data_IF_297245765364
#
_entry.id   IF_297245765364
#
_cell.length_a   1.000
_cell.length_b   1.000
_cell.length_c   1.000
_cell.angle_alpha   90.00
_cell.angle_beta   90.00
_cell.angle_gamma   90.00
#
_symmetry.space_group_name_H-M   'P 1'
#
loop_
_entity.id
_entity.type
_entity.pdbx_description
1 polymer ?
#
# COMPACT_ATOMS: atom_id res chain seq x y z
N UNK A 1 -22.19 20.79 -28.29
CA UNK A 1 -21.87 19.82 -27.46
C UNK A 1 -20.28 19.74 -28.05
N UNK A 2 -19.20 19.15 -27.05
CA UNK A 2 -18.00 19.23 -27.66
C UNK A 2 -17.97 17.88 -27.18
N UNK A 3 -17.30 16.93 -27.96
CA UNK A 3 -16.52 15.95 -28.12
C UNK A 3 -14.85 15.76 -27.96
N UNK A 4 -14.18 15.31 -27.38
CA UNK A 4 -12.69 14.74 -27.46
C UNK A 4 -12.17 14.02 -26.73
N UNK A 5 -11.07 13.40 -27.38
CA UNK A 5 -10.16 12.32 -26.89
C UNK A 5 -8.88 12.76 -26.59
N UNK A 6 -8.94 13.75 -25.37
CA UNK A 6 -7.40 14.21 -25.47
C UNK A 6 -6.06 13.14 -24.83
N UNK A 7 -4.94 13.17 -25.36
CA UNK A 7 -3.83 12.97 -25.20
C UNK A 7 -3.51 12.29 -23.66
N UNK A 8 -3.64 10.95 -23.53
CA UNK A 8 -3.22 10.59 -22.31
C UNK A 8 -1.64 10.52 -22.28
N UNK A 9 -1.12 11.72 -21.70
CA UNK A 9 0.23 11.75 -21.37
C UNK A 9 0.28 12.02 -20.03
N UNK A 10 1.19 11.71 -18.88
CA UNK A 10 1.96 12.69 -18.23
C UNK A 10 3.30 12.73 -18.26
N UNK A 11 3.34 14.04 -17.59
CA UNK A 11 4.35 14.63 -17.20
C UNK A 11 5.93 13.60 -16.72
N UNK A 12 5.68 12.88 -15.62
CA UNK A 12 6.42 11.78 -15.65
C UNK A 12 5.66 10.19 -15.98
N UNK A 13 7.56 9.74 -16.32
CA UNK A 13 6.95 8.71 -17.11
C UNK A 13 7.62 7.27 -15.89
N UNK A 14 7.08 5.78 -15.87
CA UNK A 14 7.65 5.05 -15.24
C UNK A 14 9.16 5.09 -15.53
N UNK A 15 9.73 5.36 -16.72
CA UNK A 15 10.90 4.94 -16.85
C UNK A 15 12.07 5.66 -15.90
N UNK A 16 11.91 7.20 -15.03
CA UNK A 16 12.45 7.60 -14.12
C UNK A 16 12.82 6.83 -13.02
N UNK A 17 11.59 5.89 -12.29
CA UNK A 17 11.86 5.24 -11.23
C UNK A 17 12.66 4.29 -11.28
N UNK A 18 12.92 4.05 -12.35
CA UNK A 18 14.23 2.96 -13.03
C UNK A 18 15.87 3.50 -13.15
N UNK A 19 15.86 4.74 -13.30
CA UNK A 19 16.98 5.56 -13.82
C UNK A 19 17.24 5.53 -15.07
N UNK A 20 16.40 5.16 -16.10
CA UNK A 20 16.88 5.00 -17.30
C UNK A 20 16.06 6.17 -18.18
N UNK A 21 14.73 6.94 -17.98
CA UNK A 21 14.57 7.99 -19.04
C UNK A 21 14.96 9.42 -18.18
N UNK A 22 14.95 10.00 -19.49
CA UNK A 22 14.33 11.87 -19.03
C UNK A 22 13.65 11.50 -18.63
N UNK A 23 12.95 13.18 -18.23
CA UNK A 23 11.46 13.54 -17.78
C UNK A 23 10.56 13.64 -19.19
N UNK A 24 9.56 13.59 -19.87
CA UNK A 24 8.93 14.31 -20.96
C UNK A 24 8.69 15.81 -20.44
N UNK A 25 9.76 16.16 -20.63
CA UNK A 25 9.32 17.82 -20.04
C UNK A 25 8.89 18.65 -20.91
N UNK A 26 8.22 18.11 -22.18
CA UNK A 26 8.07 18.58 -22.95
C UNK A 26 6.33 18.88 -23.25
N UNK A 27 6.07 17.97 -22.73
CA UNK A 27 4.24 17.79 -23.40
C UNK A 27 2.95 18.24 -22.23
N UNK A 28 3.71 18.50 -21.47
CA UNK A 28 2.78 18.78 -20.20
C UNK A 28 3.69 20.09 -19.22
N UNK A 29 4.20 20.17 -19.06
CA UNK A 29 4.96 21.17 -17.81
C UNK A 29 5.35 22.55 -18.37
N UNK A 30 5.85 22.65 -19.88
CA UNK A 30 5.71 24.32 -20.89
C UNK A 30 5.13 24.44 -21.41
N UNK A 31 3.68 24.44 -21.20
CA UNK A 31 2.75 25.06 -22.51
C UNK A 31 1.90 26.07 -21.49
N UNK A 32 1.58 27.18 -22.62
CA UNK A 32 0.61 27.89 -21.65
C UNK A 32 0.06 27.86 -20.86
N UNK A 33 -1.09 26.54 -21.35
CA UNK A 33 -2.29 26.03 -21.14
C UNK A 33 -1.71 26.22 -19.33
N UNK A 34 -0.58 25.13 -19.05
CA UNK A 34 -0.32 24.84 -17.72
C UNK A 34 -0.03 26.08 -16.58
N UNK A 35 1.06 26.95 -17.59
CA UNK A 35 0.84 27.97 -16.69
C UNK A 35 0.06 28.84 -16.39
N UNK A 36 -1.04 29.07 -17.38
CA UNK A 36 -2.30 29.72 -17.09
C UNK A 36 -3.06 28.80 -15.77
N UNK A 37 -3.39 27.49 -15.64
CA UNK A 37 -4.04 26.62 -15.27
C UNK A 37 -3.41 25.98 -14.00
N UNK A 38 -1.88 26.39 -13.66
CA UNK A 38 -1.30 26.07 -12.36
C UNK A 38 -1.67 26.23 -11.22
N UNK A 39 -2.32 27.67 -10.85
CA UNK A 39 -3.07 28.16 -9.79
C UNK A 39 -4.36 27.77 -9.53
N UNK A 40 -5.01 27.54 -10.40
CA UNK A 40 -6.32 27.14 -10.58
C UNK A 40 -6.78 25.47 -10.10
N UNK A 41 -5.74 24.95 -10.75
CA UNK A 41 -6.34 23.39 -10.78
C UNK A 41 -4.87 22.81 -10.03
N UNK A 42 -3.93 23.19 -9.91
CA UNK A 42 -2.57 22.66 -8.93
C UNK A 42 -2.25 21.51 -9.72
N UNK A 43 -2.10 20.13 -9.24
CA UNK A 43 -1.14 19.42 -9.31
C UNK A 43 -1.68 18.24 -11.23
N UNK A 44 -3.20 18.79 -11.31
CA UNK A 44 -3.97 17.95 -12.42
C UNK A 44 -3.10 18.81 -13.30
N UNK A 45 -2.20 19.64 -13.50
CA UNK A 45 -1.72 20.57 -14.58
C UNK A 45 -1.04 19.65 -15.61
N UNK A 46 -0.46 18.67 -14.52
CA UNK A 46 0.74 17.46 -15.19
C UNK A 46 0.08 16.84 -16.43
N UNK A 47 -1.37 16.56 -16.01
CA UNK A 47 -2.34 15.56 -16.98
C UNK A 47 -2.75 16.51 -17.85
N UNK A 48 -2.73 15.86 -19.47
CA UNK A 48 -2.68 16.32 -20.92
C UNK A 48 -4.01 16.62 -20.85
N UNK A 49 -5.53 15.40 -20.66
CA UNK A 49 -6.76 15.34 -20.43
C UNK A 49 -7.28 16.42 -19.36
N UNK A 50 -6.84 16.74 -18.55
CA UNK A 50 -7.13 17.42 -17.24
C UNK A 50 -7.09 18.71 -17.66
N UNK A 51 -5.92 19.47 -18.54
CA UNK A 51 -5.84 20.54 -19.04
C UNK A 51 -6.91 21.07 -19.99
N UNK A 52 -7.22 19.96 -20.85
CA UNK A 52 -8.11 20.10 -22.32
C UNK A 52 -9.60 20.23 -21.10
N UNK A 53 -10.02 19.69 -20.52
CA UNK A 53 -11.17 19.71 -19.36
C UNK A 53 -11.59 21.36 -18.74
N UNK A 54 -10.61 21.78 -18.24
CA UNK A 54 -10.29 23.03 -17.47
C UNK A 54 -10.32 24.13 -18.73
N UNK A 55 -9.76 24.01 -19.69
CA UNK A 55 -9.86 25.07 -20.83
C UNK A 55 -11.19 24.87 -21.35
N UNK A 56 -11.92 23.95 -21.79
CA UNK A 56 -13.25 24.02 -22.35
C UNK A 56 -14.26 24.63 -21.10
N UNK A 57 -13.89 24.06 -19.93
CA UNK A 57 -14.61 25.03 -18.58
C UNK A 57 -14.45 26.34 -18.68
N UNK A 58 -13.39 26.56 -19.00
CA UNK A 58 -13.23 28.22 -18.69
C UNK A 58 -13.78 29.03 -19.53
N UNK A 59 -13.38 28.26 -20.89
CA UNK A 59 -13.99 29.13 -22.43
C UNK A 59 -14.96 29.11 -22.96
N UNK A 60 -16.44 27.44 -22.66
CA UNK A 60 -17.65 27.10 -23.15
C UNK A 60 -18.58 26.78 -21.93
N UNK A 61 -18.75 27.79 -20.76
CA UNK A 61 -19.50 27.45 -19.70
C UNK A 61 -21.00 27.04 -20.17
N UNK A 62 -21.86 27.18 -20.90
CA UNK A 62 -22.81 26.41 -21.38
C UNK A 62 -23.08 25.53 -22.17
N UNK A 63 -21.97 24.61 -22.31
CA UNK A 63 -22.27 23.59 -23.27
C UNK A 63 -21.99 22.43 -22.85
N UNK A 64 -22.16 21.16 -23.70
CA UNK A 64 -22.04 19.55 -22.92
C UNK A 64 -20.72 19.37 -23.77
N UNK A 65 -19.85 18.56 -22.27
CA UNK A 65 -18.53 18.16 -22.66
C UNK A 65 -18.78 16.77 -22.23
N UNK A 66 -18.63 16.01 -23.41
CA UNK A 66 -18.11 14.41 -23.37
C UNK A 66 -16.56 14.19 -23.84
N UNK A 67 -15.87 13.51 -23.00
CA UNK A 67 -14.94 13.24 -22.87
C UNK A 67 -14.01 11.60 -22.53
N UNK A 68 -13.25 11.54 -23.78
CA UNK A 68 -12.24 9.97 -22.88
C UNK A 68 -11.33 10.66 -22.04
N UNK A 69 -10.87 9.88 -20.95
CA UNK A 69 -10.24 10.31 -19.85
C UNK A 69 -9.54 9.03 -19.00
N UNK A 70 -8.57 8.94 -18.18
CA UNK A 70 -8.64 8.70 -16.78
C UNK A 70 -9.41 9.03 -16.16
N UNK A 71 -9.78 8.30 -15.11
CA UNK A 71 -11.36 8.66 -13.88
C UNK A 71 -9.97 9.42 -12.98
N UNK A 72 -8.33 9.54 -12.74
CA UNK A 72 -7.92 10.19 -11.85
C UNK A 72 -8.46 11.75 -11.36
N UNK A 73 -9.18 12.61 -12.03
CA UNK A 73 -9.48 13.71 -11.85
C UNK A 73 -10.88 13.50 -10.84
N UNK A 74 -11.63 12.23 -10.98
CA UNK A 74 -12.17 11.79 -9.73
C UNK A 74 -11.75 10.93 -8.65
N UNK A 75 -11.12 10.35 -8.68
CA UNK A 75 -10.38 9.93 -7.60
C UNK A 75 -8.79 10.19 -6.51
N UNK A 76 -8.11 11.17 -7.39
CA UNK A 76 -6.70 11.11 -7.75
C UNK A 76 -6.67 12.07 -6.50
N UNK A 77 -6.12 11.76 -5.08
CA UNK A 77 -5.44 13.15 -4.08
C UNK A 77 -5.05 14.38 -5.06
N UNK A 78 -4.28 14.19 -6.08
CA UNK A 78 -3.30 15.31 -6.77
C UNK A 78 -4.76 16.08 -7.35
N UNK A 79 -5.51 16.03 -7.44
CA UNK A 79 -6.82 16.65 -8.57
C UNK A 79 -7.95 16.99 -7.41
N UNK A 80 -7.41 17.10 -6.33
CA UNK A 80 -8.69 17.76 -5.62
C UNK A 80 -8.88 19.66 -5.72
N UNK A 81 -7.29 20.24 -5.75
CA UNK A 81 -7.65 21.54 -6.43
C UNK A 81 -8.72 21.39 -7.62
N UNK A 82 -8.54 20.46 -8.42
CA UNK A 82 -8.98 20.40 -9.53
C UNK A 82 -10.76 20.07 -9.88
N UNK A 83 -11.14 19.58 -8.94
CA UNK A 83 -12.30 19.14 -7.94
C UNK A 83 -13.21 20.14 -7.65
N UNK A 84 -12.36 21.37 -6.83
CA UNK A 84 -12.28 22.72 -6.32
C UNK A 84 -12.72 23.56 -7.70
N UNK A 85 -12.39 23.85 -8.45
CA UNK A 85 -12.63 24.54 -9.67
C UNK A 85 -13.64 23.76 -10.86
N UNK A 86 -13.44 22.53 -11.18
CA UNK A 86 -14.07 21.77 -12.39
C UNK A 86 -15.35 21.60 -11.30
N UNK A 87 -16.86 21.85 -11.53
CA UNK A 87 -17.84 21.95 -10.85
C UNK A 87 -18.64 21.38 -11.93
N UNK A 88 -18.76 21.20 -13.25
CA UNK A 88 -19.82 20.35 -13.89
C UNK A 88 -20.59 19.45 -13.35
N UNK A 89 -22.42 19.18 -13.89
CA UNK A 89 -22.58 18.22 -13.28
C UNK A 89 -22.38 17.31 -14.14
N UNK A 90 -21.98 16.22 -13.63
CA UNK A 90 -22.10 14.56 -14.52
C UNK A 90 -23.22 14.52 -15.00
N UNK A 91 -23.53 13.85 -16.15
CA UNK A 91 -24.84 13.13 -17.15
C UNK A 91 -24.78 11.95 -17.37
N UNK A 92 -23.48 10.98 -17.24
CA UNK A 92 -23.07 9.97 -17.43
C UNK A 92 -22.25 9.55 -18.34
N UNK A 93 -21.77 7.82 -18.78
CA UNK A 93 -20.74 7.84 -19.07
C UNK A 93 -20.42 5.89 -19.09
N UNK A 94 -19.41 5.70 -19.60
CA UNK A 94 -19.40 4.31 -19.51
C UNK A 94 -17.51 4.25 -19.06
N UNK A 95 -17.14 2.82 -18.95
CA UNK A 95 -15.31 2.77 -18.97
C UNK A 95 -15.53 1.41 -19.21
N UNK A 96 -13.93 1.36 -20.24
CA UNK A 96 -13.41 0.43 -20.86
C UNK A 96 -11.90 -0.19 -20.31
N UNK A 97 -11.69 -1.32 -20.44
CA UNK A 97 -10.20 -1.46 -20.62
C UNK A 97 -9.04 -0.54 -21.40
N UNK A 98 -8.41 -0.17 -21.07
CA UNK A 98 -7.35 1.14 -21.50
C UNK A 98 -6.52 0.94 -23.12
N UNK A 99 -6.40 -0.74 -23.07
CA UNK A 99 -5.70 -1.77 -23.98
C UNK A 99 -7.02 -1.97 -24.83
N UNK A 100 -8.02 -1.48 -25.04
CA UNK A 100 -8.71 -1.36 -26.28
C UNK A 100 -8.37 0.11 -27.24
N UNK A 101 -7.81 0.78 -26.72
CA UNK A 101 -6.84 1.80 -27.24
C UNK A 101 -6.43 1.51 -28.44
N UNK A 102 -5.75 1.95 -29.90
CA UNK A 102 -4.47 1.69 -30.04
C UNK A 102 -3.34 2.26 -29.69
N UNK A 103 -2.15 1.67 -29.29
CA UNK A 103 -0.90 1.59 -28.87
C UNK A 103 -0.86 1.49 -27.06
N UNK A 104 -2.38 1.41 -26.71
CA UNK A 104 -2.28 1.54 -25.32
C UNK A 104 -1.88 -0.11 -25.05
N UNK A 105 -0.59 0.07 -23.48
CA UNK A 105 -0.52 -1.62 -23.10
C UNK A 105 -0.75 -1.32 -21.56
N UNK A 106 -1.85 -0.58 -20.92
CA UNK A 106 -1.60 -0.87 -19.95
C UNK A 106 -3.20 -1.28 -19.29
N UNK A 107 -3.06 -1.80 -18.04
CA UNK A 107 -4.29 -1.93 -16.97
C UNK A 107 -5.18 -1.27 -16.26
N UNK A 108 -5.47 -0.24 -16.98
CA UNK A 108 -6.64 0.71 -16.42
C UNK A 108 -7.80 0.91 -17.09
N UNK A 109 -8.77 1.74 -16.70
CA UNK A 109 -9.82 1.76 -17.29
C UNK A 109 -9.97 3.45 -18.03
N UNK A 110 -10.16 3.65 -19.15
CA UNK A 110 -10.05 4.68 -19.93
C UNK A 110 -12.06 4.95 -20.07
N UNK A 111 -12.53 6.06 -19.36
CA UNK A 111 -14.22 6.40 -19.09
C UNK A 111 -14.13 7.44 -20.43
N UNK A 112 -15.67 7.15 -21.10
CA UNK A 112 -16.28 8.22 -21.77
C UNK A 112 -17.23 8.79 -20.67
N UNK A 113 -16.91 10.46 -20.68
CA UNK A 113 -17.82 10.87 -19.24
C UNK A 113 -18.42 12.29 -19.90
N UNK A 114 -19.62 12.40 -20.02
CA UNK A 114 -20.22 13.53 -20.26
C UNK A 114 -20.75 14.48 -19.08
N UNK A 115 -20.78 15.77 -19.32
CA UNK A 115 -20.58 16.29 -17.97
C UNK A 115 -21.41 18.15 -18.93
N UNK A 116 -22.70 18.10 -18.22
CA UNK A 116 -23.31 19.73 -18.62
C UNK A 116 -22.44 20.99 -17.44
N UNK A 117 -21.53 21.72 -18.01
CA UNK A 117 -20.95 22.74 -17.76
C UNK A 117 -21.31 24.19 -17.35
N UNK A 118 -22.84 24.01 -17.47
CA UNK A 118 -23.81 25.22 -17.38
C UNK A 118 -23.73 24.80 -15.92
N UNK A 119 -24.27 24.05 -14.97
CA UNK A 119 -24.63 23.48 -13.59
C UNK A 119 -23.45 23.40 -13.14
N UNK A 120 -23.18 23.94 -11.86
CA UNK A 120 -22.26 24.08 -11.10
C UNK A 120 -22.29 23.09 -9.32
N UNK A 121 -21.79 21.79 -10.09
CA UNK A 121 -22.29 20.89 -8.81
C UNK A 121 -20.82 20.20 -8.74
N UNK A 122 -20.27 19.76 -7.42
CA UNK A 122 -18.95 19.46 -6.82
C UNK A 122 -19.32 17.69 -7.23
N UNK A 123 -18.05 17.21 -7.65
CA UNK A 123 -17.52 15.98 -7.71
C UNK A 123 -17.45 15.37 -6.89
N UNK A 124 -18.86 14.50 -6.69
CA UNK A 124 -18.69 13.60 -4.74
C UNK A 124 -18.81 12.01 -5.12
N UNK A 125 -19.02 11.68 -6.25
CA UNK A 125 -19.21 10.35 -6.99
C UNK A 125 -20.25 10.48 -8.31
N UNK A 126 -19.72 9.42 -8.96
CA UNK A 126 -20.06 9.26 -10.52
C UNK A 126 -19.91 7.81 -10.74
N UNK A 127 -21.00 7.14 -11.44
CA UNK A 127 -21.64 5.77 -11.78
C UNK A 127 -21.06 6.02 -13.46
N UNK A 128 -20.00 4.78 -13.24
CA UNK A 128 -19.82 4.16 -15.19
C UNK A 128 -20.58 2.78 -15.35
N UNK A 129 -21.15 2.94 -16.38
CA UNK A 129 -21.47 1.51 -16.91
C UNK A 129 -19.92 0.98 -17.37
N UNK A 130 -20.32 -0.68 -17.23
CA UNK A 130 -18.36 -0.96 -17.53
C UNK A 130 -18.70 -2.04 -18.47
N UNK A 131 -17.73 -2.24 -19.61
CA UNK A 131 -17.88 -2.83 -20.76
C UNK A 131 -16.60 -3.43 -20.61
N UNK A 132 -16.88 -4.58 -21.10
CA UNK A 132 -15.34 -5.42 -21.38
C UNK A 132 -14.60 -5.00 -22.32
N UNK A 133 -13.88 -5.84 -22.96
CA UNK A 133 -12.63 -5.52 -24.32
C UNK A 133 -13.18 -6.04 -25.32
N UNK A 134 -14.83 -6.27 -25.33
CA UNK A 134 -15.47 -6.98 -26.61
C UNK A 134 -16.92 -5.88 -26.57
N UNK A 135 -16.92 -5.01 -26.07
CA UNK A 135 -17.97 -4.19 -25.75
C UNK A 135 -18.66 -4.90 -25.14
N UNK A 136 -18.88 -6.16 -24.30
CA UNK A 136 -20.66 -6.76 -23.50
C UNK A 136 -20.45 -5.64 -21.90
N UNK A 137 -21.63 -5.64 -21.70
CA UNK A 137 -21.60 -4.96 -20.75
C UNK A 137 -21.88 -5.99 -19.23
N UNK A 138 -21.15 -5.48 -18.38
CA UNK A 138 -20.29 -6.53 -17.24
C UNK A 138 -20.79 -5.85 -16.04
N UNK A 139 -21.32 -4.57 -15.69
CA UNK A 139 -22.22 -3.63 -14.38
C UNK A 139 -21.75 -2.47 -14.48
N UNK A 140 -22.13 -2.21 -13.26
CA UNK A 140 -21.76 -0.34 -13.14
C UNK A 140 -20.43 -0.45 -12.04
N UNK A 141 -19.57 0.56 -12.27
CA UNK A 141 -18.90 1.01 -11.15
C UNK A 141 -18.69 2.67 -10.32
N UNK A 142 -18.58 2.69 -8.99
CA UNK A 142 -18.96 3.91 -8.70
C UNK A 142 -17.33 4.53 -9.02
N UNK A 143 -16.87 5.51 -8.98
CA UNK A 143 -15.67 6.40 -9.08
C UNK A 143 -16.21 7.47 -7.78
N UNK A 144 -15.20 7.57 -6.75
CA UNK A 144 -15.41 8.80 -5.77
C UNK A 144 -14.65 9.84 -5.72
N UNK A 145 -15.30 11.44 -5.26
CA UNK A 145 -14.53 12.71 -5.66
C UNK A 145 -14.54 13.01 -4.17
N UNK A 146 -14.71 12.13 -3.26
CA UNK A 146 -14.46 12.99 -1.95
C UNK A 146 -14.74 11.69 -0.78
N UNK A 147 -13.31 11.09 -0.55
CA UNK A 147 -12.28 10.26 -0.59
C UNK A 147 -11.94 10.62 1.06
N UNK A 148 -12.11 9.95 2.46
CA UNK A 148 -11.38 10.41 3.96
C UNK A 148 -9.78 10.16 3.25
N UNK A 149 -9.01 10.51 4.36
CA UNK A 149 -7.73 10.47 4.86
C UNK A 149 -7.04 8.97 4.26
N UNK A 150 -5.89 8.51 3.39
CA UNK A 150 -5.75 7.57 2.90
C UNK A 150 -4.98 6.63 4.28
N UNK A 151 -4.91 5.66 4.13
CA UNK A 151 -4.58 4.34 4.96
C UNK A 151 -3.16 5.07 5.37
N UNK A 152 -2.31 5.50 4.84
CA UNK A 152 -0.80 5.64 5.06
C UNK A 152 -0.74 6.49 5.83
N UNK A 153 -1.84 7.75 5.88
CA UNK A 153 -2.25 8.50 7.18
C UNK A 153 -2.10 8.17 8.30
N UNK A 154 -3.39 6.69 8.10
CA UNK A 154 -3.61 5.41 9.22
C UNK A 154 -2.25 5.10 10.19
N UNK A 155 -1.38 4.50 9.04
CA UNK A 155 -0.51 3.48 9.55
C UNK A 155 0.52 4.32 10.28
N UNK A 156 0.69 5.48 9.82
CA UNK A 156 1.59 6.52 10.50
C UNK A 156 1.49 6.97 12.41
N UNK A 157 0.43 6.94 12.57
CA UNK A 157 0.13 7.10 13.71
C UNK A 157 0.07 5.77 14.96
N UNK A 158 0.57 4.67 14.27
CA UNK A 158 1.20 4.04 14.82
C UNK A 158 2.72 3.56 14.65
N UNK A 159 3.55 4.50 14.26
CA UNK A 159 5.19 4.52 14.02
C UNK A 159 5.29 4.94 15.56
N UNK A 160 6.25 4.20 15.92
CA UNK A 160 7.05 4.33 16.98
C UNK A 160 8.52 4.14 17.01
N UNK A 161 9.48 5.00 17.76
CA UNK A 161 11.05 4.36 17.66
C UNK A 161 11.01 3.41 19.15
N UNK A 162 11.08 2.42 18.77
CA UNK A 162 11.79 0.83 19.63
C UNK A 162 12.50 0.32 19.49
N UNK A 163 12.66 -0.56 20.10
CA UNK A 163 14.20 -1.42 20.78
C UNK A 163 14.58 -2.45 20.00
N UNK A 164 13.64 -3.03 18.98
CA UNK A 164 13.91 -3.94 18.22
C UNK A 164 12.87 -3.85 16.90
N UNK A 165 13.48 -3.64 16.04
CA UNK A 165 13.02 -3.55 14.27
C UNK A 165 12.88 -5.17 14.28
N UNK A 166 11.35 -5.63 13.65
CA UNK A 166 10.85 -6.82 13.41
C UNK A 166 11.53 -6.54 11.62
N UNK A 167 10.97 -5.76 10.87
CA UNK A 167 10.87 -5.52 9.45
C UNK A 167 10.70 -3.98 9.14
N UNK A 168 10.63 -3.28 7.80
CA UNK A 168 10.14 -2.59 7.21
C UNK A 168 9.63 -2.50 6.02
N UNK A 169 8.08 -1.90 6.17
CA UNK A 169 7.26 -1.64 5.39
C UNK A 169 7.20 -0.88 4.27
N UNK A 170 7.30 -0.93 3.46
CA UNK A 170 7.30 -0.01 1.85
C UNK A 170 6.37 1.14 1.74
N UNK A 171 6.51 2.77 2.16
CA UNK A 171 5.55 3.54 1.81
C UNK A 171 5.12 4.02 0.61
N UNK A 172 4.65 2.99 -0.16
CA UNK A 172 4.08 2.82 -1.70
C UNK A 172 3.06 4.31 -1.48
N UNK A 173 2.75 4.76 -2.52
CA UNK A 173 1.44 5.46 -2.77
C UNK A 173 -0.06 4.35 -2.47
N UNK A 174 -0.91 4.55 -1.49
CA UNK A 174 -1.79 3.65 -1.25
C UNK A 174 -2.90 3.02 -2.22
N UNK A 175 -2.82 3.02 -3.53
CA UNK A 175 -4.01 2.73 -4.33
C UNK A 175 -3.56 1.29 -5.50
N UNK A 176 -3.93 0.84 -6.04
CA UNK A 176 -4.14 -0.47 -6.43
C UNK A 176 -2.63 -0.32 -8.02
N UNK A 177 -2.91 0.64 -8.60
CA UNK A 177 -1.56 1.15 -9.53
C UNK A 177 -0.05 0.80 -9.03
N UNK A 178 0.39 0.99 -7.80
CA UNK A 178 1.08 1.42 -6.90
C UNK A 178 1.51 -0.15 -6.01
N UNK A 179 0.63 -0.50 -5.41
CA UNK A 179 0.35 -2.11 -4.82
C UNK A 179 1.30 -2.90 -5.06
N UNK A 180 1.87 -3.14 -6.21
CA UNK A 180 3.11 -3.88 -6.14
C UNK A 180 4.43 -3.67 -5.89
N UNK A 181 4.33 -2.30 -5.35
CA UNK A 181 5.40 -1.71 -5.00
C UNK A 181 5.41 -2.15 -3.14
N UNK A 182 4.52 -2.34 -2.80
CA UNK A 182 4.79 -2.71 -1.51
C UNK A 182 5.02 -3.83 -0.91
N UNK A 183 5.82 -4.62 -0.16
CA UNK A 183 6.82 -5.21 0.45
C UNK A 183 7.16 -5.03 1.66
N UNK A 184 7.33 -6.11 2.37
CA UNK A 184 7.86 -6.07 3.93
C UNK A 184 9.53 -6.14 3.89
N UNK A 185 10.66 -5.36 4.04
CA UNK A 185 12.29 -5.82 3.89
C UNK A 185 12.57 -5.58 5.08
N UNK A 186 13.73 -6.30 5.34
CA UNK A 186 14.88 -6.56 6.12
C UNK A 186 15.71 -5.37 6.35
N UNK A 187 15.83 -5.00 5.53
CA UNK A 187 17.06 -3.38 5.21
C UNK A 187 15.97 -2.09 4.24
N UNK A 188 16.40 -1.04 4.34
CA UNK A 188 15.90 0.10 4.55
C UNK A 188 16.54 0.27 2.40
N UNK A 189 15.27 0.82 1.58
CA UNK A 189 15.28 1.41 0.51
C UNK A 189 15.49 2.55 0.25
N UNK A 190 15.87 3.65 -0.70
CA UNK A 190 15.54 4.57 -1.06
C UNK A 190 14.43 5.59 -0.51
N UNK A 191 13.50 5.42 -1.09
CA UNK A 191 12.05 5.33 -0.42
C UNK A 191 11.78 4.75 1.07
N UNK A 192 11.18 5.79 2.30
CA UNK A 192 10.55 5.61 3.16
C UNK A 192 9.96 4.47 3.57
N UNK A 193 10.00 3.80 4.83
CA UNK A 193 9.46 2.54 5.11
C UNK A 193 9.21 2.93 6.19
N UNK A 194 7.67 2.27 6.86
CA UNK A 194 7.55 2.40 8.20
C UNK A 194 8.22 0.94 8.78
N UNK A 195 8.35 1.14 10.07
CA UNK A 195 9.30 0.48 11.38
C UNK A 195 8.26 -0.55 11.94
N UNK A 196 8.30 -1.90 11.59
CA UNK A 196 7.76 -2.88 12.17
C UNK A 196 8.56 -3.36 13.55
N UNK A 197 7.49 -3.45 14.52
CA UNK A 197 8.08 -3.57 15.89
C UNK A 197 6.91 -4.88 16.48
N UNK A 198 6.86 -5.00 17.81
CA UNK A 198 6.27 -5.75 18.54
C UNK A 198 4.74 -5.15 18.44
N UNK A 199 4.91 -3.64 18.94
CA UNK A 199 3.50 -3.35 19.48
C UNK A 199 2.43 -2.75 18.04
N UNK A 200 3.27 -2.76 17.01
CA UNK A 200 2.37 -2.56 15.80
C UNK A 200 2.53 -3.57 14.66
N UNK A 201 3.02 -4.86 15.11
CA UNK A 201 3.16 -5.99 13.94
C UNK A 201 1.74 -6.18 13.42
N UNK A 202 0.51 -6.48 14.23
CA UNK A 202 -0.66 -6.19 14.12
C UNK A 202 -1.27 -5.78 13.07
N UNK A 203 -1.22 -3.72 13.44
CA UNK A 203 -1.34 -2.95 12.41
C UNK A 203 -0.65 -3.31 11.43
N UNK A 204 0.26 -3.31 11.80
CA UNK A 204 1.36 -3.65 10.44
C UNK A 204 0.64 -4.51 9.58
N UNK A 205 0.52 -6.04 9.70
CA UNK A 205 -0.34 -6.76 9.13
C UNK A 205 -1.84 -6.34 8.25
N UNK A 206 -2.67 -5.70 9.07
CA UNK A 206 -4.16 -5.50 8.54
C UNK A 206 -3.52 -4.49 7.58
N UNK A 207 -2.58 -3.30 7.66
CA UNK A 207 -2.61 -2.57 6.42
C UNK A 207 -1.91 -3.04 5.19
N UNK A 208 -0.97 -4.67 5.53
CA UNK A 208 -0.47 -5.31 4.63
C UNK A 208 -1.20 -6.18 3.61
N UNK A 209 -2.28 -6.54 4.72
CA UNK A 209 -3.02 -7.90 3.92
C UNK A 209 -4.45 -6.78 3.44
N UNK A 210 -4.92 -5.32 4.30
CA UNK A 210 -5.98 -4.99 3.22
C UNK A 210 -5.17 -4.30 1.86
N UNK A 211 -4.30 -3.91 1.59
CA UNK A 211 -3.53 -3.71 0.06
C UNK A 211 -3.11 -4.72 -0.64
N UNK A 212 -3.22 -6.07 0.23
CA UNK A 212 -2.65 -6.72 -0.93
C UNK A 212 -3.87 -8.43 -1.17
N UNK A 213 -4.98 -8.18 -0.24
CA UNK A 213 -5.89 -9.65 -0.24
C UNK A 213 -6.86 -9.46 -1.80
N UNK A 214 -6.51 -8.46 -2.33
CA UNK A 214 -7.72 -8.24 -3.43
C UNK A 214 -6.49 -7.92 -4.32
N UNK A 215 -6.97 -8.75 -5.77
CA UNK A 215 -6.20 -8.72 -6.87
C UNK A 215 -6.09 -7.84 -8.05
N UNK A 216 -4.86 -7.20 -8.36
CA UNK A 216 -5.68 -6.14 -9.35
C UNK A 216 -5.74 -5.75 -10.43
N UNK A 217 -7.20 -5.41 -11.16
CA UNK A 217 -7.70 -5.21 -12.25
C UNK A 217 -7.40 -4.22 -13.26
N UNK A 218 -7.41 -3.95 -14.37
CA UNK A 218 -7.69 -3.03 -15.22
C UNK A 218 -8.77 -1.96 -14.29
N UNK A 219 -10.28 -2.52 -13.77
CA UNK A 219 -11.08 -1.65 -13.25
C UNK A 219 -10.52 -1.74 -11.96
N UNK A 220 -10.21 -2.00 -11.23
CA UNK A 220 -9.92 -1.25 -9.95
C UNK A 220 -8.48 -0.51 -10.04
N UNK A 221 -7.49 -0.55 -10.96
CA UNK A 221 -6.67 0.61 -11.40
C UNK A 221 -7.08 1.87 -10.67
N UNK A 222 -5.84 2.18 -9.25
CA UNK A 222 -6.34 3.67 -8.86
C UNK A 222 -7.60 3.82 -7.81
N UNK A 223 -8.04 2.74 -7.91
CA UNK A 223 -9.64 2.80 -6.39
C UNK A 223 -7.73 2.90 -5.18
N UNK A 224 -8.58 3.80 -4.64
CA UNK A 224 -7.61 4.23 -3.28
C UNK A 224 -7.84 3.50 -1.77
N UNK A 225 -6.78 3.30 -1.33
CA UNK A 225 -7.04 2.74 -0.38
C UNK A 225 -7.00 4.02 1.31
N UNK A 226 -7.87 3.48 1.71
CA UNK A 226 -8.58 4.82 3.02
C UNK A 226 -8.14 4.14 4.45
N UNK A 227 -8.23 5.51 5.25
CA UNK A 227 -8.12 5.32 6.43
C UNK A 227 -9.54 4.65 7.30
N UNK A 228 -9.39 3.37 7.92
CA UNK A 228 -10.50 2.69 8.40
C UNK A 228 -11.47 3.58 9.01
N UNK A 229 -12.61 2.39 9.56
CA UNK A 229 -13.32 2.60 10.79
C UNK A 229 -12.42 2.15 11.59
N UNK A 230 -13.46 1.97 13.06
CA UNK A 230 -12.81 1.16 14.05
C UNK A 230 -13.12 -0.22 14.53
N UNK A 231 -13.97 -0.86 13.76
CA UNK A 231 -14.87 -1.84 13.55
C UNK A 231 -13.73 -3.26 13.61
N UNK A 232 -12.81 -2.89 12.91
CA UNK A 232 -11.94 -3.98 12.67
C UNK A 232 -10.94 -4.02 14.28
N UNK A 233 -10.50 -3.00 15.00
CA UNK A 233 -9.65 -2.86 16.49
C UNK A 233 -10.44 -4.47 17.33
N UNK A 234 -11.37 -4.79 17.21
CA UNK A 234 -12.33 -5.80 18.11
C UNK A 234 -12.43 -7.16 17.58
N UNK A 235 -12.13 -6.64 15.96
CA UNK A 235 -12.34 -8.15 15.41
C UNK A 235 -10.66 -9.05 15.33
N UNK A 236 -10.67 -9.62 16.03
CA UNK A 236 -9.76 -10.28 16.78
C UNK A 236 -9.22 -11.84 15.36
N UNK A 237 -10.31 -12.23 14.85
CA UNK A 237 -10.37 -13.38 14.45
C UNK A 237 -9.79 -12.45 12.55
N UNK A 238 -10.19 -11.30 12.22
CA UNK A 238 -9.78 -10.41 10.84
C UNK A 238 -8.18 -10.27 11.09
N UNK A 239 -7.77 -9.83 12.86
CA UNK A 239 -6.47 -9.27 12.82
C UNK A 239 -5.69 -10.57 12.69
N UNK A 240 -5.96 -11.72 13.22
CA UNK A 240 -5.27 -13.12 13.11
C UNK A 240 -5.25 -13.48 11.64
N UNK A 241 -6.31 -13.68 10.99
CA UNK A 241 -6.20 -13.89 9.95
C UNK A 241 -5.12 -12.73 8.72
N UNK A 242 -5.28 -11.18 9.02
CA UNK A 242 -4.41 -10.81 8.34
C UNK A 242 -2.77 -10.65 8.68
N UNK A 243 -2.38 -11.50 9.79
CA UNK A 243 -1.30 -11.77 10.10
C UNK A 243 -0.96 -13.09 9.65
N UNK A 244 -1.66 -13.80 9.54
CA UNK A 244 -0.93 -15.16 8.87
C UNK A 244 -0.96 -15.20 7.39
N UNK A 245 -2.09 -13.88 6.92
CA UNK A 245 -2.32 -13.36 5.28
C UNK A 245 -0.26 -13.05 5.25
N UNK A 246 0.02 -12.00 5.86
CA UNK A 246 1.08 -11.41 6.21
C UNK A 246 2.61 -12.35 6.24
N UNK A 247 2.53 -13.02 6.99
CA UNK A 247 3.85 -14.50 7.23
C UNK A 247 4.23 -14.96 5.74
N UNK A 248 3.16 -15.17 5.35
CA UNK A 248 3.32 -16.42 3.87
C UNK A 248 3.15 -15.53 2.50
N UNK A 249 2.70 -14.27 2.75
CA UNK A 249 2.51 -13.52 1.40
C UNK A 249 4.17 -13.19 0.42
N UNK A 250 3.78 -13.51 -0.66
CA UNK A 250 5.44 -13.28 -1.14
C UNK A 250 5.66 -11.95 -1.37
N UNK A 251 5.11 -11.01 -0.97
CA UNK A 251 5.71 -9.72 -1.12
C UNK A 251 5.81 -9.44 0.83
N UNK A 252 5.84 -10.29 1.68
CA UNK A 252 7.44 -10.47 2.93
C UNK A 252 8.25 -10.94 2.25
N UNK A 253 9.22 -10.12 2.17
CA UNK A 253 10.63 -10.23 1.79
C UNK A 253 11.92 -10.19 2.31
N UNK A 254 11.66 -10.29 3.98
CA UNK A 254 12.35 -10.63 4.93
C UNK A 254 13.80 -11.81 4.76
N UNK A 255 14.36 -11.39 4.80
CA UNK A 255 15.84 -12.05 4.62
C UNK A 255 16.54 -12.33 5.44
N UNK A 256 17.18 -13.21 6.08
CA UNK A 256 18.10 -13.67 7.01
C UNK A 256 19.81 -13.51 6.35
N UNK A 257 20.01 -12.91 5.31
CA UNK A 257 21.11 -12.62 4.69
C UNK A 257 21.33 -10.95 5.27
N UNK A 258 20.16 -10.33 5.75
CA UNK A 258 20.47 -9.11 6.00
C UNK A 258 19.93 -8.66 7.84
N UNK A 259 20.08 -9.95 8.45
CA UNK A 259 20.01 -10.11 10.17
C UNK A 259 19.28 -11.10 10.71
N UNK A 260 19.04 -10.89 11.68
CA UNK A 260 17.94 -12.11 12.69
C UNK A 260 16.80 -11.81 11.98
N UNK A 261 16.08 -13.19 11.68
CA UNK A 261 14.77 -13.57 11.09
C UNK A 261 14.02 -13.40 12.35
N UNK A 262 12.89 -12.77 12.37
CA UNK A 262 12.39 -12.89 13.14
C UNK A 262 11.02 -13.11 13.08
N UNK A 263 10.69 -13.54 11.72
CA UNK A 263 9.22 -13.78 11.25
C UNK A 263 8.93 -15.64 11.21
N UNK A 264 9.57 -16.46 11.54
CA UNK A 264 9.74 -17.88 11.35
C UNK A 264 8.18 -18.31 12.42
N UNK A 265 6.87 -18.46 12.04
CA UNK A 265 6.17 -18.67 13.04
C UNK A 265 5.99 -20.09 13.53
N UNK A 266 7.15 -20.98 13.12
CA UNK A 266 7.10 -22.64 13.67
C UNK A 266 8.24 -22.66 14.69
N UNK A 267 8.24 -23.63 15.59
CA UNK A 267 9.53 -24.18 16.36
C UNK A 267 10.06 -25.24 15.65
N UNK A 268 11.38 -25.47 16.36
CA UNK A 268 12.35 -26.00 15.41
C UNK A 268 11.57 -27.75 15.30
N UNK A 269 11.16 -28.12 16.17
CA UNK A 269 10.54 -29.41 16.28
C UNK A 269 9.30 -29.24 15.54
N UNK A 270 8.75 -28.39 15.15
CA UNK A 270 7.68 -28.07 14.70
C UNK A 270 8.02 -28.66 12.74
N UNK A 271 9.06 -28.08 12.49
CA UNK A 271 9.41 -28.32 11.11
C UNK A 271 11.17 -28.62 10.90
N UNK A 272 11.47 -29.78 11.86
CA UNK A 272 12.72 -30.98 12.08
C UNK A 272 13.69 -30.31 11.96
N UNK A 273 13.95 -28.99 12.22
CA UNK A 273 14.86 -28.06 12.12
C UNK A 273 16.42 -28.90 12.75
N UNK A 274 17.39 -28.57 12.25
CA UNK A 274 19.03 -29.78 12.58
C UNK A 274 19.49 -28.51 13.86
N UNK A 275 19.26 -27.53 13.91
CA UNK A 275 19.66 -26.23 14.45
C UNK A 275 18.40 -25.58 15.14
N UNK A 276 18.95 -24.80 16.87
CA UNK A 276 18.17 -23.83 17.29
C UNK A 276 18.26 -22.31 16.37
N UNK A 277 16.83 -21.79 15.88
CA UNK A 277 16.85 -20.65 15.68
C UNK A 277 17.18 -19.34 16.25
N UNK A 278 17.38 -18.45 15.57
CA UNK A 278 18.47 -17.04 16.22
C UNK A 278 17.44 -16.44 16.95
N UNK A 279 16.23 -17.01 16.37
CA UNK A 279 14.93 -15.76 16.85
C UNK A 279 13.59 -16.90 17.30
N UNK A 280 12.66 -16.94 18.23
CA UNK A 280 11.78 -17.72 18.89
C UNK A 280 10.40 -16.35 18.18
N UNK A 281 10.67 -15.08 18.03
CA UNK A 281 9.95 -13.96 18.27
C UNK A 281 8.39 -14.70 18.06
N UNK A 282 8.23 -14.72 16.30
CA UNK A 282 7.31 -15.06 16.03
C UNK A 282 6.42 -15.88 16.62
N UNK A 283 7.06 -17.28 16.42
CA UNK A 283 6.42 -18.26 17.09
C UNK A 283 5.96 -18.13 18.36
N UNK A 284 6.56 -17.18 19.56
CA UNK A 284 5.98 -16.74 20.43
C UNK A 284 5.29 -16.18 21.12
N UNK A 285 4.86 -15.42 19.51
CA UNK A 285 3.92 -14.17 19.49
C UNK A 285 2.42 -14.68 19.50
N UNK A 286 2.51 -15.63 18.34
CA UNK A 286 1.53 -16.34 18.23
C UNK A 286 0.93 -17.44 18.97
N UNK A 287 2.02 -17.89 20.25
CA UNK A 287 1.44 -18.93 21.09
C UNK A 287 1.35 -17.93 22.49
N UNK A 288 1.06 -16.51 22.09
CA UNK A 288 0.99 -15.94 23.42
C UNK A 288 1.82 -15.94 24.77
N UNK A 289 3.31 -15.64 24.48
CA UNK A 289 4.39 -15.67 25.32
C UNK A 289 5.24 -14.98 25.56
N UNK A 290 4.98 -13.84 24.76
CA UNK A 290 5.91 -12.60 25.11
C UNK A 290 5.33 -11.73 25.83
N UNK A 291 6.16 -11.65 26.89
CA UNK A 291 5.45 -11.07 28.35
C UNK A 291 5.36 -9.13 27.56
N UNK A 292 4.35 -9.32 28.57
CA UNK A 292 4.52 -7.34 28.54
C UNK A 292 5.69 -6.93 29.47
N UNK A 293 6.36 -5.71 28.64
CA UNK A 293 7.02 -5.49 29.84
C UNK A 293 6.71 -4.51 31.20
N UNK A 294 6.60 -5.10 32.17
CA UNK A 294 6.18 -4.30 33.27
C UNK A 294 6.93 -3.12 33.77
N UNK A 295 6.90 -1.48 32.92
CA UNK A 295 7.42 -0.88 33.76
C UNK A 295 7.51 -0.91 35.33
N UNK A 296 7.95 -1.33 36.15
CA UNK A 296 7.92 -1.64 37.45
C UNK A 296 8.73 -0.31 37.65
N UNK A 297 7.96 0.54 38.06
CA UNK A 297 8.19 2.01 38.81
C UNK A 297 9.19 1.22 39.77
N UNK A 298 10.71 1.15 40.08
CA UNK A 298 11.54 0.84 41.31
C UNK A 298 12.36 1.74 40.92
N UNK A 299 11.69 2.48 42.44
CA UNK A 299 12.57 3.68 42.84
C UNK A 299 11.38 4.95 42.53
N UNK A 300 10.30 5.60 43.24
CA UNK A 300 10.42 6.88 44.08
C UNK A 300 11.19 7.01 45.16
N UNK A 301 11.86 8.39 44.59
CA UNK A 301 12.32 9.02 46.14
C UNK A 301 12.80 10.61 44.86
N UNK A 302 11.53 11.32 44.99
CA UNK A 302 12.10 12.66 45.20
C UNK A 302 12.69 13.07 46.40
N UNK A 303 13.86 14.29 46.34
CA UNK A 303 13.21 15.79 46.49
C UNK A 303 13.84 16.70 45.77
N UNK A 304 12.86 17.55 45.11
CA UNK A 304 12.66 19.32 45.25
C UNK A 304 14.40 19.61 45.00
N UNK A 305 14.70 20.13 43.97
CA UNK A 305 16.22 21.17 43.70
C UNK A 305 15.95 21.75 42.26
N UNK A 306 15.39 23.33 42.45
CA UNK A 306 15.44 24.24 41.45
C UNK A 306 16.65 24.22 41.12
N UNK A 307 17.36 24.42 39.83
CA UNK A 307 18.49 25.11 39.02
C UNK A 307 18.50 25.40 37.60
N UNK A 308 18.04 26.47 37.22
CA UNK A 308 18.09 27.05 35.63
C UNK A 308 19.38 27.48 35.01
N UNK A 309 19.65 26.76 33.67
CA UNK A 309 20.52 27.35 32.95
C UNK A 309 20.55 26.40 31.82
N UNK A 310 20.83 27.20 30.17
CA UNK A 310 21.41 28.68 29.84
C UNK A 310 22.37 28.21 28.42
N UNK A 311 21.45 29.06 27.72
CA UNK A 311 21.99 29.24 26.29
C UNK A 311 22.89 28.53 25.18
N UNK A 312 23.23 28.60 23.92
CA UNK A 312 22.62 29.05 22.93
C UNK A 312 22.90 28.56 21.96
N UNK A 313 22.63 28.56 20.91
CA UNK A 313 22.49 28.76 19.74
C UNK A 313 23.71 28.45 18.67
N UNK A 314 24.07 28.24 17.27
CA UNK A 314 24.72 28.11 16.78
C UNK A 314 24.44 28.07 14.99
N UNK A 315 24.28 29.39 14.19
CA UNK A 315 23.70 28.95 12.72
C UNK A 315 24.50 28.79 11.64
N UNK A 316 24.12 27.76 11.15
CA UNK A 316 24.55 27.61 9.37
C UNK A 316 25.56 27.83 8.29
N UNK A 317 25.63 28.28 6.87
CA UNK A 317 25.33 27.26 6.34
C UNK A 317 26.38 26.85 5.15
N UNK A 318 25.89 26.18 3.97
CA UNK A 318 26.14 25.91 2.79
C UNK A 318 25.44 25.33 1.55
N UNK A 319 24.61 25.48 0.73
CA UNK A 319 24.22 25.08 -0.58
C UNK A 319 24.82 23.87 -1.08
N UNK A 320 23.76 22.79 -1.33
CA UNK A 320 23.50 22.56 -2.81
C UNK A 320 22.36 21.47 -3.41
N UNK A 321 21.84 22.16 -4.43
CA UNK A 321 20.85 20.98 -5.08
C UNK A 321 19.30 20.41 -4.40
N UNK A 322 18.49 21.20 -4.81
CA UNK A 322 17.23 21.14 -4.99
C UNK A 322 16.68 19.35 -5.55
N UNK A 323 16.32 18.47 -4.99
CA UNK A 323 15.48 17.83 -5.59
C UNK A 323 14.45 17.55 -4.89
N UNK A 324 13.57 18.06 -5.43
CA UNK A 324 11.93 17.98 -4.77
C UNK A 324 11.70 16.40 -4.20
N UNK A 325 12.05 16.21 -2.91
CA UNK A 325 11.41 15.07 -2.44
C UNK A 325 10.10 15.76 -1.52
N UNK A 326 9.03 14.84 -1.46
CA UNK A 326 7.34 15.07 -0.97
C UNK A 326 7.62 15.20 0.72
N UNK A 327 7.97 16.84 0.90
CA UNK A 327 8.04 17.61 2.07
C UNK A 327 6.96 17.86 3.16
N UNK A 328 6.85 16.86 4.03
CA UNK A 328 5.67 16.54 5.07
C UNK A 328 5.92 17.95 6.05
N UNK A 329 5.25 19.00 6.08
CA UNK A 329 5.33 20.00 6.93
C UNK A 329 4.58 19.59 7.75
N UNK A 330 5.42 18.80 8.97
CA UNK A 330 4.27 18.94 10.24
C UNK A 330 4.05 20.34 10.71
N UNK A 331 3.15 20.80 10.44
CA UNK A 331 2.83 22.07 11.44
C UNK A 331 2.87 21.63 12.99
N UNK A 332 3.92 21.95 14.13
CA UNK A 332 3.90 22.27 15.00
C UNK A 332 2.27 21.95 15.94
N UNK A 333 1.91 21.51 16.26
CA UNK A 333 0.95 20.99 16.93
C UNK A 333 0.92 20.40 18.17
N UNK A 334 1.60 21.05 19.36
CA UNK A 334 1.97 20.44 20.48
C UNK A 334 1.07 18.95 20.89
N UNK A 335 2.01 17.89 20.73
CA UNK A 335 1.34 16.59 21.29
C UNK A 335 1.02 16.32 22.64
N UNK A 336 -0.07 16.23 22.71
CA UNK A 336 -0.43 15.92 24.03
C UNK A 336 -1.14 14.79 24.15
N UNK A 337 -0.01 14.00 25.06
CA UNK A 337 -0.38 12.76 25.24
C UNK A 337 -1.51 11.95 25.08
N UNK A 338 -1.90 10.66 24.00
CA UNK A 338 -3.00 10.17 23.97
C UNK A 338 -3.35 9.64 24.33
N UNK A 339 -4.46 9.61 25.67
CA UNK A 339 -4.85 8.05 26.17
C UNK A 339 -5.28 7.54 25.41
N UNK A 340 -4.82 6.62 24.90
CA UNK A 340 -5.34 4.99 24.10
C UNK A 340 -4.73 4.27 23.62
N UNK A 341 -3.66 3.60 24.78
CA UNK A 341 -2.76 2.58 24.65
C UNK A 341 -4.21 1.91 24.95
N UNK A 342 -4.28 0.92 23.63
CA UNK A 342 -5.08 -0.03 24.07
C UNK A 342 -4.47 -1.00 25.26
N UNK A 343 -5.07 -1.20 26.37
CA UNK A 343 -4.42 -2.43 27.69
C UNK A 343 -3.95 -3.35 26.54
N UNK A 344 -2.58 -4.03 26.39
CA UNK A 344 -2.60 -5.44 26.28
C UNK A 344 -2.67 -6.08 27.56
N UNK A 345 -4.09 -6.73 27.22
CA UNK A 345 -3.80 -8.11 28.58
C UNK A 345 -3.00 -8.68 28.41
N UNK A 346 -2.74 -9.69 28.99
CA UNK A 346 -1.48 -10.84 29.42
C UNK A 346 -1.96 -11.56 27.92
N UNK A 347 -1.18 -11.73 26.87
CA UNK A 347 -1.54 -12.42 25.28
C UNK A 347 -1.80 -13.89 25.42
N UNK A 348 -3.34 -13.85 25.65
CA UNK A 348 -3.27 -15.52 25.37
C UNK A 348 -3.28 -15.71 24.10
N UNK A 349 -3.16 -17.14 24.03
CA UNK A 349 -2.60 -17.80 22.08
C UNK A 349 -3.72 -17.23 21.80
N UNK A 350 -3.20 -16.39 20.00
CA UNK A 350 -3.85 -16.35 18.95
C UNK A 350 -4.45 -17.41 18.72
N UNK A 351 -6.12 -17.33 18.35
CA UNK A 351 -6.82 -17.98 17.85
C UNK A 351 -7.24 -18.10 16.18
N UNK A 352 -7.01 -19.36 15.63
CA UNK A 352 -6.80 -18.79 13.96
C UNK A 352 -8.04 -19.56 13.49
N UNK A 353 -8.70 -18.73 12.32
CA UNK A 353 -9.24 -19.26 11.39
C UNK A 353 -8.82 -20.52 11.09
N UNK A 354 -9.96 -21.51 10.34
CA UNK A 354 -9.82 -22.92 9.57
C UNK A 354 -8.93 -22.26 8.28
N UNK A 355 -9.55 -20.98 7.55
CA UNK A 355 -8.44 -20.86 6.34
C UNK A 355 -7.27 -20.35 6.80
N UNK A 356 -6.59 -19.88 7.80
CA UNK A 356 -5.48 -19.19 8.51
C UNK A 356 -5.36 -20.65 8.71
N UNK A 357 -5.69 -21.54 9.73
CA UNK A 357 -4.63 -23.01 9.61
C UNK A 357 -4.31 -23.65 8.67
N UNK A 358 -5.17 -23.55 7.28
CA UNK A 358 -4.59 -24.41 6.36
C UNK A 358 -3.52 -23.54 5.83
N UNK A 359 -3.10 -22.58 5.97
CA UNK A 359 -1.95 -21.51 5.20
C UNK A 359 -0.61 -22.01 6.08
N UNK A 360 -1.08 -22.24 7.39
CA UNK A 360 -0.09 -22.20 8.50
C UNK A 360 0.73 -23.33 8.56
N UNK A 361 -0.29 -24.59 8.42
CA UNK A 361 -0.14 -26.01 7.50
C UNK A 361 0.56 -26.12 6.43
N UNK A 362 0.35 -25.65 5.48
CA UNK A 362 0.88 -25.84 4.11
C UNK A 362 2.12 -25.12 4.02
N UNK A 363 2.49 -24.30 5.00
CA UNK A 363 4.13 -23.29 5.06
C UNK A 363 4.64 -24.53 5.62
N UNK A 364 3.92 -25.13 6.95
CA UNK A 364 4.92 -26.13 7.93
C UNK A 364 5.80 -27.44 6.93
N UNK A 365 4.98 -27.61 6.00
CA UNK A 365 5.00 -28.84 5.00
C UNK A 365 6.45 -27.87 4.35
N UNK A 366 6.36 -27.10 4.00
CA UNK A 366 7.50 -26.25 2.77
C UNK A 366 8.58 -26.07 3.84
N UNK A 367 8.11 -25.62 5.29
CA UNK A 367 9.75 -25.55 5.73
C UNK A 367 10.27 -27.25 6.34
N UNK A 368 9.60 -28.07 6.40
CA UNK A 368 10.22 -29.47 7.00
C UNK A 368 10.90 -29.86 5.23
N UNK A 369 10.17 -29.88 4.09
CA UNK A 369 10.63 -30.41 3.37
C UNK A 369 12.25 -28.99 2.84
N UNK A 370 11.96 -27.75 3.15
CA UNK A 370 13.16 -27.02 2.93
C UNK A 370 14.45 -27.38 4.42
N UNK A 371 13.87 -28.10 5.48
CA UNK A 371 14.90 -28.48 6.41
C UNK A 371 15.72 -30.20 6.14
N UNK A 372 14.79 -30.95 5.71
CA UNK A 372 15.50 -31.98 5.03
C UNK A 372 16.33 -31.72 3.70
N UNK A 373 16.72 -30.63 3.04
CA UNK A 373 17.86 -30.65 2.11
C UNK A 373 19.10 -29.94 2.99
N UNK A 374 20.00 -30.79 2.21
CA UNK A 374 21.30 -30.32 2.77
C UNK A 374 21.69 -29.47 2.91
N UNK A 375 22.74 -28.63 3.41
CA UNK A 375 23.27 -27.11 3.82
C UNK A 375 22.15 -25.82 3.99
N UNK A 376 21.44 -26.24 4.41
CA UNK A 376 20.26 -24.84 4.29
C UNK A 376 20.37 -24.07 5.75
N UNK A 377 20.52 -22.96 5.61
CA UNK A 377 20.25 -21.97 6.57
C UNK A 377 19.06 -22.59 7.64
N UNK A 378 19.38 -22.84 8.42
CA UNK A 378 18.00 -22.43 9.43
C UNK A 378 17.19 -21.53 9.61
N UNK A 379 17.77 -20.61 9.76
CA UNK A 379 17.06 -19.04 9.74
C UNK A 379 16.44 -18.47 8.79
N UNK A 380 15.96 -19.55 7.45
CA UNK A 380 15.22 -19.17 5.93
C UNK A 380 13.84 -18.56 6.27
N UNK A 381 14.02 -17.52 6.05
CA UNK A 381 12.29 -16.80 5.79
C UNK A 381 11.43 -17.64 4.52
N UNK A 382 10.86 -17.24 4.40
CA UNK A 382 9.58 -17.72 3.37
C UNK A 382 10.38 -17.33 1.82
N UNK A 383 11.01 -16.07 1.98
CA UNK A 383 11.58 -15.16 0.50
C UNK A 383 12.78 -16.60 0.36
N UNK A 384 13.87 -16.58 1.20
CA UNK A 384 15.10 -17.71 1.46
C UNK A 384 14.68 -18.83 0.79
N UNK A 385 13.46 -19.27 0.91
CA UNK A 385 13.13 -20.84 0.87
C UNK A 385 12.98 -20.67 -0.50
N UNK A 386 12.01 -19.76 -0.87
CA UNK A 386 12.06 -19.73 -2.20
C UNK A 386 12.96 -19.47 -3.28
N UNK A 387 14.31 -18.37 -2.85
CA UNK A 387 15.17 -17.88 -3.68
C UNK A 387 15.87 -19.29 -3.46
N UNK A 388 16.36 -20.13 -2.58
CA UNK A 388 17.17 -21.99 -2.60
C UNK A 388 16.69 -22.35 -3.99
N UNK A 389 15.21 -22.77 -3.80
CA UNK A 389 14.86 -23.57 -5.01
C UNK A 389 14.49 -23.01 -6.34
N UNK A 390 14.18 -21.64 -6.34
CA UNK A 390 13.99 -21.12 -7.85
C UNK A 390 15.40 -20.75 -7.98
N UNK A 391 16.10 -20.41 -7.38
CA UNK A 391 17.48 -19.70 -7.85
C UNK A 391 17.14 -17.85 -8.39
N UNK A 392 18.30 -17.59 -8.86
CA UNK A 392 17.96 -15.95 -9.53
C UNK A 392 18.93 -16.71 -10.46
N UNK A 393 17.96 -15.61 -11.73
CA UNK A 393 18.81 -15.49 -13.29
C UNK A 393 19.75 -14.58 -13.31
N UNK A 394 20.50 -14.22 -14.79
CA UNK A 394 21.74 -13.47 -14.97
C UNK A 394 21.85 -12.15 -14.72
N UNK A 395 20.07 -11.76 -13.95
CA UNK A 395 20.10 -10.17 -13.57
C UNK A 395 19.95 -10.34 -12.36
N UNK A 396 19.82 -11.57 -11.51
CA UNK A 396 19.62 -11.43 -10.19
C UNK A 396 18.32 -11.31 -9.94
N UNK A 397 17.31 -11.46 -10.69
CA UNK A 397 15.79 -11.52 -10.46
C UNK A 397 16.00 -13.05 -10.40
N UNK A 398 14.53 -13.29 -8.87
CA UNK A 398 14.52 -14.95 -8.95
C UNK A 398 13.59 -15.15 -9.80
N UNK A 399 13.78 -16.52 -10.28
CA UNK A 399 12.92 -16.98 -10.96
C UNK A 399 11.57 -18.11 -10.92
N UNK A 400 10.60 -17.78 -11.76
CA UNK A 400 9.03 -17.76 -11.11
C UNK A 400 9.01 -19.24 -11.08
N UNK A 401 9.78 -20.12 -11.25
CA UNK A 401 9.94 -21.84 -10.93
C UNK A 401 10.73 -22.44 -10.63
N UNK A 402 10.82 -23.55 -9.98
CA UNK A 402 12.36 -24.60 -9.82
C UNK A 402 12.06 -25.88 -10.60
N UNK A 403 13.32 -26.35 -10.65
CA UNK A 403 13.34 -27.86 -11.21
C UNK A 403 12.70 -28.87 -9.52
N UNK A 404 12.75 -28.55 -8.97
CA UNK A 404 12.28 -28.93 -7.55
C UNK A 404 10.73 -29.17 -8.16
N UNK A 405 9.98 -30.81 -7.92
CA UNK A 405 8.83 -30.72 -8.59
C UNK A 405 8.24 -30.55 -7.54
N UNK A 406 8.48 -31.48 -5.82
CA UNK A 406 7.80 -31.57 -4.92
C UNK A 406 7.82 -30.11 -3.98
N UNK A 407 8.99 -29.01 -4.49
CA UNK A 407 8.90 -27.86 -3.89
C UNK A 407 7.82 -27.09 -4.63
N UNK A 408 7.63 -27.11 -5.67
CA UNK A 408 6.47 -26.95 -6.77
C UNK A 408 5.02 -26.74 -6.68
N UNK A 409 5.20 -28.49 -5.82
CA UNK A 409 3.93 -28.31 -4.97
C UNK A 409 3.25 -28.16 -4.13
N UNK A 410 4.28 -27.70 -3.35
CA UNK A 410 4.06 -27.07 -1.87
C UNK A 410 3.94 -26.28 -2.26
N UNK A 411 4.57 -25.17 -2.30
CA UNK A 411 4.22 -23.71 -3.08
C UNK A 411 3.27 -23.09 -3.57
N UNK A 412 2.63 -24.14 -4.35
CA UNK A 412 1.18 -24.44 -5.27
C UNK A 412 0.25 -24.34 -4.37
N UNK A 413 0.45 -25.26 -3.14
CA UNK A 413 -0.79 -25.29 -2.43
C UNK A 413 -0.64 -24.50 -1.15
N UNK A 414 0.45 -23.95 -0.86
CA UNK A 414 0.57 -22.51 0.27
C UNK A 414 -0.03 -21.34 -0.99
N UNK A 415 0.03 -21.08 -1.72
CA UNK A 415 -0.49 -20.07 -2.58
C UNK A 415 -1.88 -20.62 -2.60
N UNK A 416 -2.50 -21.54 -2.56
CA UNK A 416 -3.62 -21.31 -2.80
C UNK A 416 -4.64 -21.53 -1.65
N UNK A 417 -3.95 -22.10 -0.37
CA UNK A 417 -4.47 -21.21 1.11
C UNK A 417 -4.67 -20.08 1.58
N UNK A 418 -3.66 -19.43 0.66
CA UNK A 418 -3.03 -17.89 0.76
C UNK A 418 -4.57 -17.24 0.31
N UNK A 419 -4.57 -17.74 -1.20
CA UNK A 419 -5.69 -17.20 -1.95
C UNK A 419 -7.67 -17.23 -1.34
N UNK A 420 -7.41 -18.33 -0.48
CA UNK A 420 -8.62 -19.09 0.31
C UNK A 420 -8.81 -18.05 1.30
N UNK A 421 -7.54 -17.60 2.10
CA UNK A 421 -7.91 -16.94 3.17
C UNK A 421 -7.76 -15.48 2.55
N UNK A 422 -7.18 -15.13 1.95
CA UNK A 422 -7.13 -13.41 0.97
C UNK A 422 -8.74 -13.35 0.87
N UNK A 423 -9.79 -14.28 -0.19
CA UNK A 423 -11.07 -14.30 0.07
C UNK A 423 -12.13 -13.97 1.29
N UNK A 424 -11.33 -14.65 2.24
CA UNK A 424 -12.54 -14.49 3.38
C UNK A 424 -12.08 -12.90 3.98
N UNK A 425 -10.60 -12.47 4.05
CA UNK A 425 -10.52 -10.78 4.39
C UNK A 425 -10.96 -10.50 3.65
N UNK A 426 -10.72 -10.18 2.51
CA UNK A 426 -11.44 -9.38 1.33
C UNK A 426 -12.88 -8.89 1.85
N UNK A 427 -13.93 -9.16 2.19
CA UNK A 427 -15.38 -8.61 2.59
C UNK A 427 -15.16 -7.61 3.84
N UNK A 428 -14.28 -7.68 4.60
CA UNK A 428 -13.61 -6.88 5.90
C UNK A 428 -12.65 -5.79 5.83
N UNK A 429 -12.45 -6.07 4.25
CA UNK A 429 -11.48 -4.11 3.70
C UNK A 429 -12.73 -3.54 3.69
N UNK A 430 -13.76 -3.97 2.81
CA UNK A 430 -14.84 -2.84 2.36
C UNK A 430 -15.60 -2.61 3.84
N UNK A 431 -16.14 -3.72 4.77
CA UNK A 431 -16.95 -3.53 6.22
C UNK A 431 -16.13 -2.90 7.15
N UNK A 432 -14.41 -2.60 6.56
CA UNK A 432 -13.82 -1.40 8.07
C UNK A 432 -13.38 -0.51 7.34
N UNK A 433 -14.18 -0.25 5.61
CA UNK A 433 -13.76 1.17 5.42
C UNK A 433 -12.13 1.47 4.64
N UNK A 434 -11.68 -0.05 4.88
CA UNK A 434 -10.15 0.04 3.84
C UNK A 434 -10.18 0.58 2.27
N UNK A 435 -11.35 0.39 1.64
CA UNK A 435 -11.78 0.35 0.65
C UNK A 435 -13.30 1.04 0.44
N UNK A 436 -13.87 1.56 -0.68
CA UNK A 436 -15.03 1.78 -1.20
C UNK A 436 -15.32 0.51 -2.20
N UNK A 437 -16.71 0.32 -2.34
CA UNK A 437 -17.27 -0.72 -3.40
C UNK A 437 -17.87 -0.04 -4.72
#
# INVERSE_FOLDING_TARGET
>A
VIYINPPYAEATTAKTVTGTGKNKSGVAIQNKANQYFKSKIGSATNEVFALFMAQVYDKIQDGILAQFSTLKFVQGSNFDKFKEYFKAKYLGGFVVPANTFDNVKGEFPIGFTIWNLNAKVKIEQIICDVYDRNGEYIGKKNFYGNLPDSINKWIVRYQNDFNIQLGLLVSAAPDFQHNNQLAILSKQQERYCFNICKENLIISAVYFAARLCIEHSWLNDRDQFLYPNDGWKEDTEFQNDCLIFTLFHEQNKISCKHGVNHWIPFTEAEVNAREKFDSHFMSDFLKGKIKAESKENLFEENPSGDVSSSFSSALNPSNRGEKEGFSARADGTQVTSSPNATRLQAPAPLSFSPEAQAVIDAGRELWRYYHSKPNVNVNASLYDIKEYFQGRNQQGKMNFRSNDETYNELIANLREKLKTLAKKIEPKVYEYGFLKR
#
